data_IF_049545094356
#
_entry.id   IF_049545094356
#
_cell.length_a   1.000
_cell.length_b   1.000
_cell.length_c   1.000
_cell.angle_alpha   90.00
_cell.angle_beta   90.00
_cell.angle_gamma   90.00
#
_symmetry.space_group_name_H-M   'P 1'
#
loop_
_entity.id
_entity.type
_entity.pdbx_description
1 polymer ?
#
# COMPACT_ATOMS: atom_id res chain seq x y z
N UNK A 1 16.44 17.84 -49.19
CA UNK A 1 15.88 16.21 -48.86
C UNK A 1 16.90 15.98 -48.00
N UNK A 2 18.02 16.53 -47.67
CA UNK A 2 19.17 15.46 -47.05
C UNK A 2 18.75 15.81 -45.63
N UNK A 3 18.82 17.14 -45.28
CA UNK A 3 18.63 17.94 -44.11
C UNK A 3 17.27 17.93 -43.41
N UNK A 4 16.14 17.64 -44.53
CA UNK A 4 14.71 17.12 -43.91
C UNK A 4 14.68 15.53 -42.96
N UNK A 5 14.95 14.73 -43.88
CA UNK A 5 15.02 13.42 -43.19
C UNK A 5 16.36 13.15 -42.12
N UNK A 6 17.18 13.78 -41.89
CA UNK A 6 17.96 14.08 -40.79
C UNK A 6 17.21 14.42 -39.32
N UNK A 7 16.26 15.98 -39.69
CA UNK A 7 15.31 16.05 -38.81
C UNK A 7 14.39 15.47 -38.41
N UNK A 8 13.73 14.57 -39.21
CA UNK A 8 12.68 13.01 -39.02
C UNK A 8 14.09 12.09 -38.26
N UNK A 9 14.91 11.88 -38.58
CA UNK A 9 15.02 10.82 -37.63
C UNK A 9 15.66 11.54 -36.01
N UNK A 10 16.49 12.56 -35.89
CA UNK A 10 15.77 13.38 -34.21
C UNK A 10 14.36 13.08 -33.57
N UNK A 11 13.54 13.53 -34.21
CA UNK A 11 12.07 13.42 -33.67
C UNK A 11 11.59 12.03 -33.75
N UNK A 12 11.93 11.31 -34.36
CA UNK A 12 12.08 9.55 -34.10
C UNK A 12 12.40 8.99 -33.16
N UNK A 13 13.80 9.96 -32.63
CA UNK A 13 14.80 9.17 -31.77
C UNK A 13 14.65 9.83 -30.54
N UNK A 14 13.73 10.56 -30.20
CA UNK A 14 13.11 11.62 -28.83
C UNK A 14 11.97 10.55 -28.65
N UNK A 15 10.72 10.39 -29.06
CA UNK A 15 9.96 9.57 -28.99
C UNK A 15 10.12 8.07 -28.16
N UNK A 16 10.76 7.22 -28.62
CA UNK A 16 11.29 6.09 -27.71
C UNK A 16 11.67 6.00 -26.57
N UNK A 17 12.35 7.60 -26.37
CA UNK A 17 12.93 7.81 -25.08
C UNK A 17 11.47 7.82 -23.80
N UNK A 18 10.70 8.26 -24.35
CA UNK A 18 9.69 8.84 -23.30
C UNK A 18 8.50 7.31 -23.14
N UNK A 19 8.58 6.32 -23.73
CA UNK A 19 8.17 4.51 -23.89
C UNK A 19 8.54 3.87 -22.98
N UNK A 20 9.29 3.95 -22.26
CA UNK A 20 9.32 3.06 -20.86
C UNK A 20 7.54 3.67 -20.23
N UNK A 21 6.77 2.48 -20.69
CA UNK A 21 5.88 2.14 -19.40
C UNK A 21 6.43 1.55 -18.41
N UNK A 22 7.46 2.04 -17.60
CA UNK A 22 7.74 1.15 -16.57
C UNK A 22 6.78 1.18 -15.59
N UNK A 23 6.63 -0.20 -15.15
CA UNK A 23 5.27 -0.83 -14.20
C UNK A 23 6.18 0.22 -13.00
N UNK A 24 5.57 1.46 -12.16
CA UNK A 24 5.86 2.48 -11.78
C UNK A 24 5.86 2.47 -10.26
N UNK A 25 5.58 0.36 -9.67
CA UNK A 25 5.48 0.05 -8.65
C UNK A 25 6.11 -1.06 -8.74
N UNK A 26 7.16 -1.57 -8.15
CA UNK A 26 7.74 -2.62 -7.65
C UNK A 26 7.38 -3.23 -6.18
N UNK A 27 7.01 -4.36 -6.58
CA UNK A 27 6.45 -5.28 -5.09
C UNK A 27 7.97 -6.05 -4.78
N UNK A 28 8.62 -5.44 -3.46
CA UNK A 28 10.04 -5.18 -3.30
C UNK A 28 9.73 -6.38 -2.06
N UNK A 29 8.82 -6.68 -1.11
CA UNK A 29 8.50 -7.02 0.57
C UNK A 29 7.23 -7.86 0.42
N UNK A 30 7.02 -8.55 0.94
CA UNK A 30 5.86 -9.54 1.27
C UNK A 30 6.16 -9.76 3.24
N UNK A 31 5.00 -9.96 3.93
CA UNK A 31 5.15 -10.48 4.96
C UNK A 31 3.76 -10.85 5.50
N UNK A 32 3.78 -12.25 6.51
CA UNK A 32 2.79 -12.74 6.67
C UNK A 32 2.36 -12.40 8.13
N UNK A 33 1.23 -12.76 8.83
CA UNK A 33 0.56 -12.51 9.94
C UNK A 33 1.52 -13.27 11.04
N UNK A 34 1.86 -14.16 10.83
CA UNK A 34 3.01 -15.15 11.62
C UNK A 34 4.34 -14.49 11.96
N UNK A 35 5.19 -13.54 10.83
CA UNK A 35 6.08 -13.05 10.80
C UNK A 35 7.21 -13.77 9.62
N UNK A 36 6.53 -14.45 8.95
CA UNK A 36 7.20 -14.99 7.81
C UNK A 36 7.32 -14.38 6.62
N UNK A 37 8.37 -14.35 5.61
CA UNK A 37 8.67 -12.85 4.68
C UNK A 37 9.10 -13.37 3.29
N UNK A 38 8.72 -12.69 3.06
CA UNK A 38 9.63 -13.03 0.96
C UNK A 38 10.25 -11.32 0.85
N UNK A 39 10.98 -11.55 -0.04
CA UNK A 39 11.90 -10.27 -0.73
C UNK A 39 13.26 -10.18 0.50
N UNK A 40 14.23 -8.99 0.45
CA UNK A 40 15.24 -8.36 1.55
C UNK A 40 14.13 -7.16 2.29
N UNK A 41 14.42 -7.39 3.51
CA UNK A 41 14.03 -5.81 4.00
C UNK A 41 14.82 -4.78 3.97
N UNK A 42 15.95 -5.48 3.46
CA UNK A 42 16.99 -4.12 3.34
C UNK A 42 16.52 -3.17 2.02
N UNK A 43 16.11 -4.01 0.82
CA UNK A 43 15.36 -3.42 -0.23
C UNK A 43 14.55 -2.04 0.50
N UNK A 44 13.65 -2.64 1.15
CA UNK A 44 12.33 -1.59 1.34
C UNK A 44 12.96 -0.63 2.59
N UNK A 45 14.02 -1.06 3.24
CA UNK A 45 13.95 -0.23 4.48
C UNK A 45 15.16 0.70 3.65
N UNK A 46 16.13 0.01 3.19
CA UNK A 46 16.28 1.42 1.69
C UNK A 46 15.42 2.33 0.87
N UNK A 47 14.74 1.45 0.82
CA UNK A 47 13.42 2.96 -0.38
C UNK A 47 13.33 3.46 0.53
N UNK A 48 12.65 3.21 1.86
CA UNK A 48 11.98 4.16 2.42
C UNK A 48 13.13 5.58 3.08
N UNK A 49 14.43 4.90 3.49
CA UNK A 49 15.40 6.14 3.29
C UNK A 49 16.08 6.72 2.34
N UNK A 50 15.90 6.50 1.01
CA UNK A 50 15.83 7.52 -0.20
C UNK A 50 14.87 7.96 -0.55
N UNK A 51 13.66 8.12 0.76
CA UNK A 51 12.35 8.80 0.18
C UNK A 51 11.56 8.12 -1.11
N UNK A 52 11.85 7.16 -1.55
CA UNK A 52 10.32 6.33 -2.51
C UNK A 52 9.06 6.12 -1.76
N UNK A 53 8.25 6.41 -2.58
CA UNK A 53 6.73 6.52 -2.40
C UNK A 53 6.32 4.92 -1.80
N UNK A 54 5.66 4.75 -0.85
CA UNK A 54 5.62 3.35 -0.61
C UNK A 54 4.22 3.18 -0.23
N UNK A 55 3.52 1.98 -1.23
CA UNK A 55 2.15 1.20 -1.42
C UNK A 55 1.93 0.16 -0.53
N UNK A 56 1.23 0.19 -0.34
CA UNK A 56 1.21 -1.48 0.89
C UNK A 56 -0.38 -2.14 0.64
N UNK A 57 -0.61 -3.29 0.53
CA UNK A 57 -1.54 -3.83 -0.03
C UNK A 57 -2.00 -5.02 1.28
N UNK A 58 -2.92 -5.06 1.43
CA UNK A 58 -3.62 -6.20 2.04
C UNK A 58 -5.32 -6.90 1.62
N UNK A 59 -5.57 -8.16 2.08
CA UNK A 59 -7.10 -8.38 2.19
C UNK A 59 -7.27 -8.62 3.44
N UNK A 60 -9.03 -9.02 3.09
CA UNK A 60 -9.80 -9.77 4.17
C UNK A 60 -10.72 -10.45 3.89
N UNK A 61 -10.73 -11.36 4.06
CA UNK A 61 -12.06 -12.26 3.59
C UNK A 61 -12.89 -12.75 4.83
N UNK A 62 -14.06 -13.31 4.24
CA UNK A 62 -15.15 -13.50 5.02
C UNK A 62 -14.50 -14.64 5.83
N UNK A 63 -15.07 -15.03 7.45
CA UNK A 63 -14.70 -16.47 8.13
C UNK A 63 -15.14 -17.56 7.41
N UNK A 64 -16.12 -17.41 7.02
CA UNK A 64 -17.13 -18.92 7.09
C UNK A 64 -17.12 -18.76 5.36
N UNK A 65 -16.88 -18.20 4.58
CA UNK A 65 -16.63 -17.93 3.13
C UNK A 65 -15.72 -17.00 2.45
N UNK A 66 -14.47 -18.05 2.04
CA UNK A 66 -13.09 -17.38 1.42
C UNK A 66 -12.95 -16.48 -0.17
N UNK A 67 -14.60 -16.83 -0.58
CA UNK A 67 -14.42 -16.49 -1.87
C UNK A 67 -15.13 -15.28 -1.66
N UNK A 68 -15.59 -14.46 -0.82
CA UNK A 68 -15.95 -13.34 -0.21
C UNK A 68 -15.27 -12.76 0.04
N UNK A 69 -13.87 -11.83 -0.79
CA UNK A 69 -12.78 -11.24 -0.05
C UNK A 69 -12.61 -9.88 -0.23
N UNK A 70 -12.09 -8.84 0.15
CA UNK A 70 -11.78 -7.12 -0.06
C UNK A 70 -10.61 -7.19 0.00
N UNK A 71 -10.01 -6.79 -1.02
CA UNK A 71 -8.32 -5.99 -1.10
C UNK A 71 -8.51 -4.59 -0.82
N UNK A 72 -7.26 -4.11 -0.51
CA UNK A 72 -7.18 -3.12 0.17
C UNK A 72 -5.83 -2.81 -0.59
N UNK A 73 -5.71 -1.09 -1.45
CA UNK A 73 -4.19 -0.68 -1.21
C UNK A 73 -4.68 1.00 -0.71
N UNK A 74 -3.02 1.10 -0.44
CA UNK A 74 -3.15 2.36 0.53
C UNK A 74 -1.76 3.36 0.18
N UNK A 75 -1.16 4.06 0.24
CA UNK A 75 0.01 4.40 0.07
C UNK A 75 0.32 4.95 1.87
N UNK A 76 1.41 4.84 2.19
CA UNK A 76 1.83 5.12 3.43
C UNK A 76 2.13 7.00 3.74
N UNK A 77 1.64 7.27 4.41
CA UNK A 77 1.51 8.89 4.45
C UNK A 77 2.95 8.99 5.78
N UNK A 78 3.45 7.90 6.62
CA UNK A 78 4.18 8.04 7.42
C UNK A 78 4.52 6.68 7.70
N UNK A 79 6.39 6.97 7.43
CA UNK A 79 6.89 5.94 7.83
C UNK A 79 7.79 6.05 8.37
N UNK A 80 8.20 4.89 9.44
CA UNK A 80 8.96 4.46 10.48
C UNK A 80 10.07 3.31 10.27
N UNK A 81 11.57 3.75 10.49
CA UNK A 81 12.09 2.50 10.68
C UNK A 81 12.19 2.14 11.63
N UNK A 82 12.07 0.89 12.62
CA UNK A 82 12.51 0.61 13.89
C UNK A 82 14.06 -0.10 13.83
N UNK A 83 15.36 0.60 14.55
CA UNK A 83 16.47 -0.51 14.65
C UNK A 83 16.35 -0.69 13.72
N UNK A 84 16.22 -0.38 12.42
CA UNK A 84 17.03 -1.00 10.93
C UNK A 84 16.89 -2.14 10.36
N UNK A 85 15.78 -2.95 11.03
CA UNK A 85 15.23 -3.97 10.90
C UNK A 85 13.81 -4.06 10.69
N UNK A 86 12.94 -2.98 11.34
CA UNK A 86 11.49 -2.84 10.56
C UNK A 86 11.40 -2.40 9.99
N UNK A 87 10.03 -1.67 9.27
CA UNK A 87 9.55 -0.75 8.66
C UNK A 87 8.19 -0.52 9.07
N UNK A 88 7.07 0.23 9.24
CA UNK A 88 6.36 0.94 9.99
C UNK A 88 5.31 1.63 8.51
N UNK A 89 4.38 1.39 8.28
CA UNK A 89 3.70 2.64 7.72
C UNK A 89 1.94 2.56 7.69
N UNK A 90 2.00 4.22 8.36
CA UNK A 90 0.76 4.39 8.65
C UNK A 90 -0.18 5.27 7.59
N UNK A 91 -0.90 5.09 7.28
CA UNK A 91 -2.11 5.22 6.48
C UNK A 91 -2.87 6.55 6.84
N UNK A 92 -3.38 7.45 5.91
CA UNK A 92 -4.06 8.40 6.42
C UNK A 92 -5.69 7.68 6.79
N UNK A 93 -6.09 8.05 8.01
CA UNK A 93 -7.41 8.12 8.55
C UNK A 93 -8.88 7.94 7.09
N UNK A 94 -9.46 6.66 7.33
CA UNK A 94 -9.94 5.91 5.97
C UNK A 94 -11.46 6.06 6.60
N UNK A 95 -12.71 6.24 5.84
CA UNK A 95 -14.30 6.34 6.30
C UNK A 95 -14.56 5.09 5.92
N UNK A 96 -14.99 4.62 7.65
CA UNK A 96 -15.55 3.33 7.38
C UNK A 96 -16.28 2.56 6.02
N UNK A 97 -16.16 1.70 6.17
CA UNK A 97 -16.40 0.86 4.91
C UNK A 97 -17.27 0.10 5.37
N UNK A 98 -18.29 -0.64 5.13
CA UNK A 98 -18.80 -2.41 4.92
C UNK A 98 -18.98 -3.15 3.37
N UNK A 99 -18.70 -4.00 3.09
CA UNK A 99 -18.83 -4.92 1.98
C UNK A 99 -19.95 -5.35 1.87
N UNK A 100 -20.90 -5.01 1.16
CA UNK A 100 -22.65 -6.22 0.74
C UNK A 100 -21.77 -6.98 -0.34
N UNK A 101 -21.44 -7.88 0.10
CA UNK A 101 -20.86 -9.30 -1.02
C UNK A 101 -22.22 -9.71 -1.63
N UNK A 102 -23.36 -9.94 -1.39
CA UNK A 102 -24.39 -10.36 -1.93
C UNK A 102 -24.85 -9.24 -3.16
N UNK A 103 -24.57 -7.67 -2.73
CA UNK A 103 -25.90 -6.70 -3.31
C UNK A 103 -24.25 -6.26 -4.66
N UNK A 104 -22.91 -6.94 -4.19
CA UNK A 104 -21.42 -6.07 -4.90
C UNK A 104 -21.40 -4.87 -4.65
N UNK A 105 -21.46 -4.07 -3.73
CA UNK A 105 -21.25 -3.22 -3.02
C UNK A 105 -20.33 -2.62 -1.77
N UNK A 106 -20.04 -1.61 -1.76
CA UNK A 106 -19.50 -0.91 -0.76
C UNK A 106 -20.15 0.32 -0.20
N UNK A 107 -20.86 0.27 1.36
CA UNK A 107 -21.04 1.47 1.99
C UNK A 107 -20.34 2.15 2.82
N UNK A 108 -20.32 3.59 2.98
CA UNK A 108 -19.54 4.53 3.75
C UNK A 108 -20.61 4.23 5.35
N UNK A 109 -19.94 4.35 6.48
CA UNK A 109 -19.96 3.91 7.51
C UNK A 109 -19.55 5.80 8.34
N UNK A 110 -21.01 6.12 8.77
CA UNK A 110 -21.10 7.83 9.06
C UNK A 110 -20.46 7.25 10.54
N UNK A 111 -20.15 8.55 10.84
CA UNK A 111 -19.16 9.19 11.98
C UNK A 111 -18.06 8.04 12.89
N UNK A 112 -17.02 7.15 11.40
CA UNK A 112 -16.55 6.51 12.35
C UNK A 112 -15.35 6.90 10.92
N UNK A 113 -14.04 6.87 11.45
CA UNK A 113 -12.83 6.67 10.79
C UNK A 113 -11.65 5.81 11.52
N UNK A 114 -11.23 4.78 10.39
CA UNK A 114 -9.81 4.09 11.39
C UNK A 114 -8.71 4.43 10.45
N UNK A 115 -7.92 4.23 11.02
CA UNK A 115 -6.29 3.97 10.64
C UNK A 115 -5.71 2.92 10.66
N UNK A 116 -4.82 2.56 10.33
CA UNK A 116 -3.61 1.58 10.29
C UNK A 116 -2.13 1.89 10.42
N UNK A 117 -1.37 1.26 10.97
CA UNK A 117 -0.12 1.02 11.20
C UNK A 117 0.40 -0.73 10.65
N UNK A 118 0.64 -0.22 9.40
CA UNK A 118 1.14 -1.62 8.87
C UNK A 118 2.80 -2.17 9.40
N UNK A 119 2.82 -3.16 10.00
CA UNK A 119 4.74 -3.88 10.27
C UNK A 119 4.79 -4.80 9.49
N UNK A 120 6.21 -4.84 8.73
CA UNK A 120 7.07 -5.60 7.82
C UNK A 120 7.52 -7.06 8.66
N UNK A 121 6.77 -6.77 10.35
CA UNK A 121 7.10 -8.14 10.92
C UNK A 121 5.57 -9.26 10.84
N UNK A 122 4.51 -8.29 10.36
CA UNK A 122 3.14 -8.80 10.64
C UNK A 122 2.49 -8.39 11.88
N UNK A 123 2.77 -8.01 12.64
CA UNK A 123 2.55 -7.23 14.30
C UNK A 123 2.23 -5.82 13.58
N UNK A 124 0.62 -5.71 12.87
CA UNK A 124 0.52 -4.81 12.49
C UNK A 124 -1.12 -4.30 13.63
N UNK A 125 -1.16 -2.58 13.33
CA UNK A 125 -2.55 -1.89 14.38
C UNK A 125 -3.31 -1.55 14.01
N UNK A 126 -4.38 -1.47 14.30
CA UNK A 126 -5.64 -0.53 13.11
C UNK A 126 -6.48 0.22 14.55
N UNK A 127 -7.03 1.46 14.77
CA UNK A 127 -7.18 2.67 15.28
C UNK A 127 -8.57 2.69 14.70
N UNK A 128 -9.72 2.53 15.46
CA UNK A 128 -11.23 3.54 14.50
C UNK A 128 -11.08 4.71 15.63
N UNK A 129 -11.73 5.90 15.38
CA UNK A 129 -12.22 6.36 16.18
C UNK A 129 -14.01 6.69 16.00
N UNK A 130 -14.74 7.45 16.09
CA UNK A 130 -15.54 8.13 16.15
C UNK A 130 -15.26 9.87 15.74
N UNK A 131 -15.63 10.29 15.15
CA UNK A 131 -15.11 11.44 14.07
C UNK A 131 -15.79 12.82 14.85
N UNK A 132 -17.24 12.54 15.57
CA UNK A 132 -18.02 13.56 15.75
C UNK A 132 -18.02 13.42 17.40
N UNK A 133 -17.47 12.44 17.89
CA UNK A 133 -17.12 12.93 19.71
C UNK A 133 -15.91 12.55 19.97
N UNK A 134 -14.88 12.39 19.13
CA UNK A 134 -13.50 11.64 19.26
C UNK A 134 -13.19 10.82 19.88
N UNK A 135 -14.16 9.98 20.34
CA UNK A 135 -13.92 8.74 20.85
C UNK A 135 -12.96 7.70 20.52
N UNK A 136 -12.06 7.00 20.66
CA UNK A 136 -11.63 5.51 20.41
C UNK A 136 -12.73 4.36 20.50
N UNK A 137 -13.01 3.66 19.55
CA UNK A 137 -13.83 2.80 19.72
C UNK A 137 -12.91 1.40 19.75
N UNK A 138 -11.61 1.11 19.37
CA UNK A 138 -11.25 0.25 19.31
C UNK A 138 -9.39 0.38 18.64
N UNK A 139 -8.42 -0.03 19.63
CA UNK A 139 -7.26 -0.10 19.22
C UNK A 139 -6.71 -1.13 19.25
N UNK A 140 -6.39 -2.24 18.95
CA UNK A 140 -5.42 -3.70 19.10
C UNK A 140 -4.32 -4.24 18.05
N UNK A 141 -3.47 -4.57 18.41
CA UNK A 141 -2.55 -5.16 17.97
C UNK A 141 -3.07 -6.43 17.22
N UNK A 142 -3.12 -6.31 15.64
CA UNK A 142 -3.33 -7.94 15.13
C UNK A 142 -2.63 -8.67 14.19
N UNK A 143 -2.42 -10.06 13.59
CA UNK A 143 -1.54 -10.17 12.63
C UNK A 143 -2.12 -10.12 11.09
N UNK A 144 -1.34 -9.30 10.51
CA UNK A 144 -1.82 -9.04 8.98
C UNK A 144 -0.46 -9.35 8.34
N UNK A 145 -0.92 -9.86 7.14
CA UNK A 145 -0.49 -10.03 5.78
C UNK A 145 0.21 -9.07 4.78
N UNK A 146 1.03 -8.29 4.52
CA UNK A 146 1.19 -7.41 3.84
C UNK A 146 2.14 -7.32 2.59
N UNK A 147 1.41 -6.78 1.45
CA UNK A 147 2.80 -6.74 0.51
C UNK A 147 3.05 -5.19 0.19
N UNK A 148 4.24 -5.07 0.02
CA UNK A 148 5.04 -3.67 0.04
C UNK A 148 5.46 -3.47 -1.51
N UNK A 149 5.20 -2.46 -1.87
CA UNK A 149 5.66 -1.96 -3.00
C UNK A 149 6.19 -0.34 -2.92
N UNK A 150 7.09 -0.14 -3.98
CA UNK A 150 7.77 0.86 -3.79
C UNK A 150 8.14 1.85 -5.29
N UNK A 151 7.81 3.03 -5.40
CA UNK A 151 7.71 3.54 -6.29
C UNK A 151 9.22 4.08 -7.31
N UNK A 152 9.51 3.09 -8.67
CA UNK A 152 10.58 2.90 -8.97
C UNK A 152 10.71 4.48 -10.39
#
# INVERSE_FOLDING_TARGET
MKKSVALLLVLFSCTFLFSQENDRWKLTYTNNGKGESKGDIQDLIDAVRKGNRIRIYWYGARKNDKSKKVEHFAEAKFLTIMSDTLVFAQIDPIIGQTPKYDEQTISLKENIEWTLIAASNGKSESMTRNVTTGEILGHDPFPLSIRWYVEQ
#
